data_IF_819642664179
#
_entry.id   IF_819642664179
#
_cell.length_a   1.000
_cell.length_b   1.000
_cell.length_c   1.000
_cell.angle_alpha   90.00
_cell.angle_beta   90.00
_cell.angle_gamma   90.00
#
_symmetry.space_group_name_H-M   'P 1'
#
loop_
_entity.id
_entity.type
_entity.pdbx_description
1 polymer ?
#
# COMPACT_ATOMS: atom_id res chain seq x y z
N UNK A 1 -15.36 -14.73 7.30
CA UNK A 1 -15.27 -13.36 7.80
C UNK A 1 -14.02 -12.76 7.24
N UNK A 2 -14.45 -12.10 5.82
CA UNK A 2 -12.65 -11.56 5.75
C UNK A 2 -12.35 -10.42 6.12
N UNK A 3 -12.05 -10.06 7.28
CA UNK A 3 -11.03 -8.55 7.26
C UNK A 3 -9.65 -9.05 6.64
N UNK A 4 -9.95 -9.14 5.61
CA UNK A 4 -8.35 -8.41 4.62
C UNK A 4 -8.08 -6.97 5.11
N UNK A 5 -7.72 -6.86 6.41
CA UNK A 5 -6.33 -5.58 6.38
C UNK A 5 -6.00 -5.15 5.28
N UNK A 6 -6.56 -3.85 5.15
CA UNK A 6 -6.39 -3.44 3.40
C UNK A 6 -4.92 -2.73 3.79
N UNK A 7 -3.88 -3.28 4.05
CA UNK A 7 -2.51 -2.97 4.59
C UNK A 7 -1.86 -2.35 2.91
N UNK A 8 -1.27 -0.98 2.74
CA UNK A 8 -1.16 -0.76 1.45
C UNK A 8 -1.74 -0.52 0.79
N UNK A 9 -2.95 -0.61 0.08
CA UNK A 9 -4.06 -0.76 -0.74
C UNK A 9 -4.08 0.62 -1.50
N UNK A 10 -3.70 1.60 -1.14
CA UNK A 10 -3.86 3.22 -1.35
C UNK A 10 -2.46 3.63 -1.09
N UNK A 11 -2.45 4.84 -2.22
CA UNK A 11 -0.96 5.63 -1.82
C UNK A 11 -1.24 6.61 -1.03
N UNK A 12 0.22 7.08 -0.48
CA UNK A 12 0.27 7.67 0.63
C UNK A 12 0.59 9.33 0.52
N UNK A 13 -0.98 10.16 0.17
CA UNK A 13 -0.37 11.21 -0.34
C UNK A 13 0.07 11.77 0.40
N UNK A 14 1.07 11.95 1.85
CA UNK A 14 2.04 12.29 2.28
C UNK A 14 3.15 12.20 2.09
N UNK A 15 3.39 11.23 1.15
CA UNK A 15 4.74 10.50 0.52
C UNK A 15 4.79 11.48 -0.69
N UNK A 16 3.76 11.27 -1.45
CA UNK A 16 3.50 11.90 -2.62
C UNK A 16 4.20 13.41 -2.94
N UNK A 17 3.59 14.24 -1.12
CA UNK A 17 3.85 15.67 -0.96
C UNK A 17 5.37 15.46 -0.58
N UNK A 18 6.37 14.42 -0.34
CA UNK A 18 7.30 14.41 0.29
C UNK A 18 7.47 14.66 2.11
N UNK A 19 6.04 14.17 2.46
CA UNK A 19 6.26 14.80 4.29
C UNK A 19 5.33 13.40 4.71
N UNK A 20 6.13 12.02 4.09
CA UNK A 20 6.10 10.63 4.87
C UNK A 20 7.52 10.24 4.35
N UNK A 21 8.19 9.89 5.37
CA UNK A 21 9.00 9.15 5.91
C UNK A 21 8.77 7.41 6.15
N UNK A 22 7.59 6.98 7.00
CA UNK A 22 7.39 6.11 8.01
C UNK A 22 7.55 4.67 7.20
N UNK A 23 8.87 4.40 7.33
CA UNK A 23 8.26 2.76 6.89
C UNK A 23 7.04 1.69 6.94
N UNK A 24 6.53 2.04 8.12
CA UNK A 24 5.68 1.16 8.43
C UNK A 24 4.37 2.05 8.50
N UNK A 25 4.39 2.73 7.03
CA UNK A 25 3.26 3.65 6.77
C UNK A 25 1.79 2.45 6.50
N UNK A 26 0.69 2.92 7.02
CA UNK A 26 -0.31 1.96 6.22
C UNK A 26 -1.29 2.15 4.70
N UNK A 27 -0.41 3.58 4.09
CA UNK A 27 -0.48 3.61 2.88
C UNK A 27 0.68 3.26 2.18
N UNK A 28 0.70 2.77 1.12
CA UNK A 28 2.08 2.83 0.35
C UNK A 28 3.06 4.36 -0.35
N UNK A 29 4.23 4.21 0.22
CA UNK A 29 5.09 5.11 -0.56
C UNK A 29 5.42 4.36 -1.88
N UNK A 30 4.72 4.70 -3.19
CA UNK A 30 4.82 4.51 -4.31
C UNK A 30 4.44 2.88 -4.93
N UNK A 31 4.19 2.59 -6.26
CA UNK A 31 3.77 1.45 -6.69
C UNK A 31 4.47 -0.26 -6.21
N UNK A 32 5.57 0.45 -5.86
CA UNK A 32 6.22 -1.11 -5.16
C UNK A 32 6.11 -1.51 -3.93
N UNK A 33 5.16 -0.28 -3.18
CA UNK A 33 4.86 -1.04 -1.86
C UNK A 33 2.92 -1.33 -2.18
N UNK A 34 2.40 -0.42 -3.41
CA UNK A 34 0.89 -0.91 -3.37
C UNK A 34 0.15 -2.16 -3.41
N UNK A 35 -0.03 -2.82 -2.60
CA UNK A 35 -0.78 -4.00 -2.57
C UNK A 35 -2.04 -3.80 -3.52
N UNK A 36 -1.79 -3.92 -4.77
CA UNK A 36 -2.56 -4.01 -5.62
C UNK A 36 -3.19 -5.56 -5.34
N UNK A 37 -4.28 -6.11 -5.23
CA UNK A 37 -4.44 -7.62 -4.59
C UNK A 37 -3.69 -8.32 -5.83
N UNK A 38 -2.76 -9.40 -5.44
CA UNK A 38 -2.39 -10.88 -5.89
C UNK A 38 -3.16 -11.94 -5.19
N UNK A 39 -4.65 -11.73 -5.99
CA UNK A 39 -5.44 -12.74 -5.83
C UNK A 39 -5.89 -13.57 -7.01
N UNK A 40 -4.97 -12.83 -7.91
CA UNK A 40 -5.10 -13.66 -9.25
C UNK A 40 -3.69 -14.63 -9.24
N UNK A 41 -3.93 -15.27 -9.88
CA UNK A 41 -2.73 -16.31 -10.10
C UNK A 41 -2.00 -15.96 -11.17
N UNK A 42 -0.67 -15.03 -10.58
CA UNK A 42 0.65 -14.86 -11.98
C UNK A 42 1.53 -16.56 -12.19
N UNK A 43 1.01 -16.88 -13.39
CA UNK A 43 1.93 -17.76 -13.95
C UNK A 43 3.69 -17.47 -13.80
#
# INVERSE_FOLDING_TARGET
>A
MVDRKLFKTKLCVLYQRGHCNRQSCSFAHGQAELRRFVGGPTT
#
